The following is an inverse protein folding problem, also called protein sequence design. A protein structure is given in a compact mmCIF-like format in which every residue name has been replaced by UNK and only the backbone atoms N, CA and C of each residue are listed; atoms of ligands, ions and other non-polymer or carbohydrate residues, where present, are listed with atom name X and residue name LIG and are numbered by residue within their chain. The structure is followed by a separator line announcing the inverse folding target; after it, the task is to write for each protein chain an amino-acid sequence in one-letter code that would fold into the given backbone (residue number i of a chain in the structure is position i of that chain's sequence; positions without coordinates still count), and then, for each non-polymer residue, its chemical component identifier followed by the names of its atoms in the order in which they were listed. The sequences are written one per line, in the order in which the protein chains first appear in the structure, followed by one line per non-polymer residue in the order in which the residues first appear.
data_IF_286011622408
#
_entry.id   IF_286011622408
#
_cell.length_a   1.000
_cell.length_b   1.000
_cell.length_c   1.000
_cell.angle_alpha   90.00
_cell.angle_beta   90.00
_cell.angle_gamma   90.00
#
_symmetry.space_group_name_H-M   'P 1'
#
loop_
_entity.id
_entity.type
_entity.pdbx_description
1 polymer ?
#
# COMPACT_ATOMS: atom_id res chain seq x y z
N UNK A 1 17.43 -2.06 -16.16
CA UNK A 1 17.93 -1.80 -14.50
C UNK A 1 16.89 -0.34 -14.35
N UNK A 2 16.85 0.79 -14.83
CA UNK A 2 15.65 1.75 -14.57
C UNK A 2 14.37 1.28 -13.87
N UNK A 3 13.65 0.20 -14.58
CA UNK A 3 12.07 -0.59 -14.49
C UNK A 3 12.35 -0.97 -12.96
N UNK A 4 13.20 -2.03 -12.32
CA UNK A 4 13.52 -2.17 -10.94
C UNK A 4 13.88 -1.19 -9.91
N UNK A 5 14.32 -0.15 -10.21
CA UNK A 5 14.73 0.79 -9.64
C UNK A 5 13.39 1.85 -9.04
N UNK A 6 12.28 2.03 -10.18
CA UNK A 6 11.16 2.18 -9.89
C UNK A 6 10.21 1.45 -9.76
N UNK A 7 10.09 0.35 -9.72
CA UNK A 7 9.28 -0.78 -9.16
C UNK A 7 9.27 -0.59 -7.42
N UNK A 8 10.75 -0.31 -7.00
CA UNK A 8 10.90 -0.62 -5.75
C UNK A 8 10.16 1.06 -5.33
N UNK A 9 10.56 2.28 -5.71
CA UNK A 9 10.73 3.31 -5.73
C UNK A 9 8.90 3.54 -5.12
N UNK A 10 8.08 2.91 -6.22
CA UNK A 10 7.18 2.96 -6.13
C UNK A 10 5.92 2.17 -5.09
N UNK A 11 6.43 1.03 -4.99
CA UNK A 11 5.97 0.06 -4.21
C UNK A 11 6.43 0.04 -2.40
N UNK A 12 7.69 0.91 -2.48
CA UNK A 12 8.06 0.57 -0.87
C UNK A 12 7.48 2.09 -0.52
N UNK A 13 7.72 3.23 -1.33
CA UNK A 13 7.09 4.37 -0.86
C UNK A 13 5.39 4.65 -0.88
N UNK A 14 4.75 4.10 -1.37
CA UNK A 14 3.12 3.49 -1.44
C UNK A 14 3.06 2.88 -0.39
N UNK A 15 3.56 1.65 0.29
CA UNK A 15 3.78 1.01 1.78
C UNK A 15 3.79 1.42 2.90
N UNK A 16 4.73 2.55 2.89
CA UNK A 16 5.23 3.31 4.05
C UNK A 16 3.69 4.70 3.65
N UNK A 17 3.44 4.84 2.89
CA UNK A 17 1.95 5.96 2.87
C UNK A 17 0.44 5.17 3.56
N UNK A 18 0.72 4.04 3.29
CA UNK A 18 -0.66 2.78 3.69
C UNK A 18 -0.36 2.56 4.98
N UNK A 19 0.86 2.45 5.95
CA UNK A 19 1.11 2.34 6.84
C UNK A 19 0.98 3.33 7.99
N UNK A 20 1.35 4.88 7.59
CA UNK A 20 1.18 6.14 7.91
C UNK A 20 -0.43 6.16 8.25
N UNK A 21 -0.67 5.71 7.28
CA UNK A 21 -2.30 6.30 7.48
C UNK A 21 -3.31 4.80 8.19
N UNK A 22 -2.41 4.08 8.36
CA UNK A 22 -3.71 2.74 9.26
C UNK A 22 -3.01 3.07 10.81
N UNK A 23 -1.52 3.51 10.79
CA UNK A 23 -1.13 4.06 12.27
C UNK A 23 -2.38 5.30 12.91
N UNK A 24 -2.22 6.91 11.67
CA UNK A 24 -3.26 7.88 12.20
C UNK A 24 -4.51 7.29 12.87
N UNK A 25 -5.23 6.53 12.16
CA UNK A 25 -6.63 5.47 12.36
C UNK A 25 -6.65 4.69 13.55
N UNK A 26 -5.70 4.02 13.45
CA UNK A 26 -4.79 3.02 14.68
C UNK A 26 -5.36 3.99 16.17
N UNK A 27 -4.23 4.89 15.93
CA UNK A 27 -4.08 5.80 17.44
C UNK A 27 -5.06 6.81 17.25
N UNK A 28 -6.10 6.78 16.78
CA UNK A 28 -7.06 7.90 17.03
C UNK A 28 -8.53 6.82 17.01
N UNK A 29 -9.04 5.76 16.32
CA UNK A 29 -10.36 5.19 16.86
C UNK A 29 -9.87 3.52 17.80
N UNK A 30 -8.57 3.17 18.13
CA UNK A 30 -8.34 1.71 18.72
C UNK A 30 -7.27 1.90 19.70
N UNK A 31 -6.90 3.25 20.55
CA UNK A 31 -6.14 3.50 21.61
C UNK A 31 -5.77 2.46 22.60
N UNK A 32 -6.55 1.67 22.93
CA UNK A 32 -6.72 0.48 24.06
C UNK A 32 -6.39 -0.59 23.66
N UNK A 33 -4.84 -0.83 24.49
CA UNK A 33 -4.07 -2.55 24.39
C UNK A 33 -3.55 -2.82 22.90
N UNK A 34 -3.41 -1.64 22.08
CA UNK A 34 -3.11 -1.93 20.62
C UNK A 34 -1.48 -1.57 20.10
N UNK A 35 -0.56 -1.65 21.21
CA UNK A 35 0.88 -1.53 21.55
C UNK A 35 1.54 -2.04 19.70
N UNK A 36 1.13 -3.59 20.50
CA UNK A 36 1.28 -4.65 18.90
C UNK A 36 1.05 -3.84 17.63
N UNK A 37 -0.14 -3.73 17.70
CA UNK A 37 -0.24 -2.82 16.01
C UNK A 37 0.45 -1.83 15.49
N UNK A 38 0.11 -0.96 16.67
CA UNK A 38 0.99 0.32 16.08
C UNK A 38 2.64 0.41 16.04
N UNK A 39 3.05 -0.72 16.48
CA UNK A 39 4.84 -0.90 16.38
C UNK A 39 4.91 -1.50 14.70
N UNK A 40 3.61 -2.90 14.83
CA UNK A 40 3.45 -3.14 13.11
C UNK A 40 3.43 -2.08 12.24
N UNK A 41 2.69 -1.03 12.39
CA UNK A 41 2.39 -0.33 11.22
C UNK A 41 4.00 1.01 11.27
N UNK A 42 4.64 0.59 12.54
CA UNK A 42 6.24 1.39 12.58
C UNK A 42 7.13 0.71 11.54
N UNK A 43 6.69 -0.74 11.32
CA UNK A 43 7.71 -1.30 10.73
C UNK A 43 8.05 -0.96 9.19
N UNK A 44 9.27 -0.23 8.71
CA UNK A 44 9.13 -0.27 7.05
C UNK A 44 9.01 -1.37 6.32
N UNK A 45 8.34 -1.50 5.05
CA UNK A 45 8.41 -2.00 3.77
C UNK A 45 9.13 -2.10 3.61
N UNK A 46 9.53 -3.67 3.11
CA UNK A 46 10.75 -3.88 2.59
C UNK A 46 10.34 -4.78 0.96
N UNK A 47 10.98 -4.25 0.06
CA UNK A 47 10.97 -5.48 -1.21
C UNK A 47 12.35 -6.10 -1.36
N UNK A 48 11.78 -7.49 -1.71
CA UNK A 48 13.20 -8.08 -1.93
C UNK A 48 12.43 -9.00 -3.15
N UNK A 49 13.55 -8.29 -4.82
CA UNK A 49 12.90 -9.23 -5.82
C UNK A 49 11.84 -8.07 -6.03
N UNK A 50 10.79 -9.14 -6.75
CA UNK A 50 9.57 -8.47 -7.06
C UNK A 50 8.60 -8.83 -5.95
N UNK A 51 8.82 -9.33 -4.57
CA UNK A 51 8.04 -9.37 -3.59
C UNK A 51 8.48 -8.24 -2.21
N UNK A 52 7.01 -7.56 -2.33
CA UNK A 52 7.07 -6.42 -1.10
C UNK A 52 6.24 -7.54 0.02
N UNK A 53 7.59 -7.08 1.36
CA UNK A 53 6.91 -7.81 2.72
C UNK A 53 6.47 -6.32 3.20
N UNK A 54 5.24 -6.18 4.47
CA UNK A 54 4.80 -6.02 5.13
C UNK A 54 4.60 -6.25 6.84
N UNK A 55 5.26 -5.86 7.79
CA UNK A 55 4.78 -6.47 8.74
C UNK A 55 3.33 -6.04 9.38
N UNK A 56 2.52 -7.11 9.57
CA UNK A 56 1.05 -6.79 9.48
C UNK A 56 0.25 -7.87 10.22
N UNK A 57 -0.13 -7.34 11.91
CA UNK A 57 -0.83 -8.51 12.76
C UNK A 57 -2.26 -9.05 12.02
N UNK A 58 -2.68 -9.60 12.11
CA UNK A 58 -3.36 -10.92 11.15
C UNK A 58 -4.90 -10.34 12.32
N UNK A 59 -5.23 -10.01 13.71
CA UNK A 59 -5.85 -9.78 13.93
C UNK A 59 -6.70 -8.31 13.38
N UNK A 60 -6.14 -7.63 12.72
CA UNK A 60 -6.43 -6.27 12.31
C UNK A 60 -7.70 -6.40 11.40
N UNK A 61 -7.95 -7.26 10.49
CA UNK A 61 -8.93 -7.81 9.42
C UNK A 61 -10.06 -8.07 10.50
N UNK A 62 -10.46 -7.91 11.89
CA UNK A 62 -11.40 -8.29 12.41
C UNK A 62 -11.86 -6.84 13.31
N UNK A 63 -10.93 -5.77 13.04
CA UNK A 63 -11.18 -4.28 13.32
C UNK A 63 -12.19 -3.81 11.90
N UNK A 64 -12.16 -4.35 10.96
CA UNK A 64 -13.18 -3.55 9.97
C UNK A 64 -14.74 -4.60 9.67
N UNK A 65 -14.69 -5.33 10.43
CA UNK A 65 -15.84 -5.86 10.99
C UNK A 65 -16.98 -4.82 11.09
N UNK A 66 -18.04 -4.21 10.89
CA UNK A 66 -19.13 -3.70 11.12
C UNK A 66 -19.86 -3.91 12.45
N UNK A 67 -19.91 -5.15 12.59
CA UNK A 67 -20.67 -5.70 13.69
C UNK A 67 -19.39 -6.87 14.46
N UNK A 68 -19.82 -6.54 15.99
CA UNK A 68 -19.09 -7.82 17.24
C UNK A 68 -19.55 -9.00 16.95
N UNK A 69 -18.77 -10.26 17.59
CA UNK A 69 -18.76 -11.66 17.57
C UNK A 69 -20.54 -12.09 17.77
N UNK A 70 -21.40 -10.92 18.60
CA UNK A 70 -22.47 -11.37 19.05
C UNK A 70 -23.32 -10.84 18.00
N UNK A 71 -22.88 -10.04 16.99
CA UNK A 71 -23.78 -9.71 15.72
C UNK A 71 -24.32 -8.24 16.31
N UNK A 72 -23.99 -7.31 17.05
CA UNK A 72 -24.43 -6.33 17.03
C UNK A 72 -23.18 -5.25 16.66
N UNK A 73 -23.95 -3.85 16.32
CA UNK A 73 -23.12 -2.92 15.26
C UNK A 73 -22.37 -2.62 16.55
N UNK A 74 -21.07 -1.89 16.35
CA UNK A 74 -20.03 -1.35 16.41
C UNK A 74 -19.96 0.27 16.68
N UNK A 75 -20.10 0.61 17.98
CA UNK A 75 -20.72 1.81 18.19
C UNK A 75 -19.13 2.62 17.57
N UNK A 76 -18.49 2.35 17.56
CA UNK A 76 -17.28 3.34 17.57
C UNK A 76 -16.84 1.88 16.06
N UNK A 77 -16.80 2.73 14.61
CA UNK A 77 -16.30 2.06 14.05
C UNK A 77 -15.73 2.98 12.53
N UNK A 78 -14.23 2.22 12.52
CA UNK A 78 -13.11 3.25 11.79
C UNK A 78 -12.66 2.00 10.50
N UNK A 79 -12.54 1.81 9.72
CA UNK A 79 -12.30 1.05 8.56
C UNK A 79 -10.45 1.39 8.65
N UNK A 80 -9.99 0.43 8.64
CA UNK A 80 -8.19 0.22 8.81
C UNK A 80 -7.54 -0.59 8.14
N UNK A 81 -8.07 -1.90 7.92
CA UNK A 81 -7.70 -2.81 6.93
C UNK A 81 -8.08 -2.87 5.50
N UNK A 82 -9.00 -3.55 4.69
CA UNK A 82 -9.70 -3.86 4.09
C UNK A 82 -9.26 -2.51 2.73
N UNK A 83 -10.16 -1.86 3.29
CA UNK A 83 -9.99 -0.24 2.55
C UNK A 83 -8.89 0.31 2.23
N UNK A 84 -7.80 0.44 2.91
CA UNK A 84 -6.46 0.65 2.74
C UNK A 84 -5.70 -0.11 2.20
N UNK A 85 -5.64 -1.29 2.32
CA UNK A 85 -4.91 -2.18 1.93
C UNK A 85 -5.51 -2.44 0.22
N UNK A 86 -6.77 -2.37 -0.02
CA UNK A 86 -7.37 -2.30 -1.12
C UNK A 86 -6.98 -1.48 -1.79
N UNK A 87 -7.10 0.11 -1.72
CA UNK A 87 -6.99 0.94 -2.12
C UNK A 87 -5.35 1.42 -2.76
N UNK A 88 -4.63 0.82 -1.53
CA UNK A 88 -3.29 0.65 -1.55
C UNK A 88 -2.74 0.23 -2.54
N UNK A 89 -2.83 -1.31 -2.89
CA UNK A 89 -2.41 -2.48 -3.94
C UNK A 89 -3.20 -2.06 -5.24
N UNK A 90 -4.46 -1.52 -5.54
CA UNK A 90 -5.26 -1.26 -6.41
C UNK A 90 -4.45 0.07 -7.29
N UNK A 91 -5.20 1.11 -6.78
CA UNK A 91 -5.00 2.46 -6.95
C UNK A 91 -3.27 2.92 -7.07
N UNK A 92 -2.34 2.26 -5.79
CA UNK A 92 -1.44 2.66 -5.28
C UNK A 92 -0.48 2.30 -5.92
N UNK A 93 -0.30 1.50 -6.50
CA UNK A 93 0.83 0.30 -6.75
C UNK A 93 0.30 -0.17 -8.24
N UNK A 94 -0.83 -0.81 -8.16
CA UNK A 94 -0.91 -1.19 -9.82
C UNK A 94 -0.92 0.00 -11.08
N UNK A 95 -1.77 1.17 -10.71
CA UNK A 95 -2.23 1.74 -11.67
C UNK A 95 -1.39 2.72 -11.90
N UNK A 96 -0.24 3.18 -10.67
CA UNK A 96 1.30 3.65 -11.01
C UNK A 96 2.01 2.41 -11.94
N UNK A 97 2.30 1.36 -11.77
CA UNK A 97 2.95 0.50 -12.32
C UNK A 97 2.75 0.25 -13.87
N UNK A 98 1.32 0.21 -14.20
CA UNK A 98 0.57 0.16 -14.93
C UNK A 98 1.28 1.65 -16.37
N UNK A 99 1.16 3.10 -15.61
CA UNK A 99 1.28 4.59 -16.10
C UNK A 99 2.75 4.45 -16.58
N UNK A 100 3.79 4.06 -15.28
CA UNK A 100 5.29 4.13 -15.48
C UNK A 100 5.67 3.16 -16.84
N UNK A 101 4.98 2.27 -17.07
CA UNK A 101 5.14 1.16 -18.01
C UNK A 101 4.78 1.69 -19.25
N UNK A 102 3.10 2.70 -19.56
CA UNK A 102 2.96 3.20 -20.53
C UNK A 102 4.17 4.46 -21.14
N UNK A 103 4.73 5.28 -19.69
CA UNK A 103 5.45 5.93 -20.15
C UNK A 103 6.81 5.35 -20.56
N UNK A 104 7.27 4.40 -20.11
CA UNK A 104 8.54 4.32 -20.55
C UNK A 104 8.58 3.65 -22.12
N UNK A 105 7.16 2.74 -22.19
CA UNK A 105 6.75 2.36 -23.86
C UNK A 105 6.75 3.86 -24.71
N UNK A 106 6.03 4.63 -24.30
CA UNK A 106 5.80 6.25 -25.21
C UNK A 106 7.41 6.86 -25.30
N UNK A 107 8.19 7.17 -24.09
CA UNK A 107 9.41 7.27 -24.25
C UNK A 107 10.91 6.58 -25.38
N UNK A 108 10.41 4.99 -25.20
CA UNK A 108 11.21 4.40 -26.36
C UNK A 108 10.45 4.24 -27.70
N UNK A 109 9.37 4.34 -27.84
CA UNK A 109 9.13 4.25 -29.26
C UNK A 109 9.33 6.28 -29.62
N UNK A 110 9.10 7.26 -29.16
CA UNK A 110 10.07 8.58 -29.51
C UNK A 110 11.05 8.48 -29.59
N UNK A 111 12.05 8.05 -28.91
CA UNK A 111 13.22 7.83 -29.18
C UNK A 111 13.78 7.48 -30.43
N UNK A 112 13.11 6.09 -31.04
CA UNK A 112 13.47 4.85 -32.09
C UNK A 112 13.07 5.98 -33.06
N UNK A 113 12.00 6.95 -32.91
CA UNK A 113 10.72 7.27 -34.35
C UNK A 113 11.71 8.97 -34.27
N UNK A 114 12.39 9.53 -33.24
CA UNK A 114 13.22 11.21 -33.50
C UNK A 114 14.61 10.79 -33.98
N UNK A 115 14.97 9.18 -33.66
CA UNK A 115 16.47 8.99 -34.80
C UNK A 115 16.19 8.11 -35.83
N UNK A 116 15.25 8.77 -36.27
CA UNK A 116 15.12 8.43 -37.80
C UNK A 116 16.43 7.78 -38.74
N UNK A 117 16.50 7.02 -39.90
CA UNK A 117 17.66 6.74 -40.49
C UNK A 117 17.81 7.75 -41.17
N UNK A 118 19.11 8.82 -41.59
CA UNK A 118 19.63 9.23 -42.13
C UNK A 118 19.51 8.91 -43.65
#
# INVERSE_FOLDING_TARGET
MITEKYIKAVAEGKAEDMLKKQAEIASRHYSGGTGRLLASMSTAPVMHGKRLTVSYPLYIRFLDLSRTATGKRKKNYHQIYNRYTYGYLFSGIYVRLCQGISGIVRQTISRIFTTGPA
#
